data_IF_285970975299
#
_entry.id   IF_285970975299
#
_cell.length_a   1.000
_cell.length_b   1.000
_cell.length_c   1.000
_cell.angle_alpha   90.00
_cell.angle_beta   90.00
_cell.angle_gamma   90.00
#
_symmetry.space_group_name_H-M   'P 1'
#
loop_
_entity.id
_entity.type
_entity.pdbx_description
1 polymer ?
#
# COMPACT_ATOMS: atom_id res chain seq x y z
N UNK A 1 -43.72 -30.85 5.27
CA UNK A 1 -43.06 -30.33 3.95
C UNK A 1 -42.03 -29.60 4.66
N UNK A 2 -40.59 -30.18 4.41
CA UNK A 2 -39.67 -29.42 4.67
C UNK A 2 -39.16 -28.20 4.12
N UNK A 3 -39.08 -26.76 4.74
CA UNK A 3 -38.78 -25.90 4.25
C UNK A 3 -36.93 -25.94 3.66
N UNK A 4 -36.90 -25.94 2.06
CA UNK A 4 -36.00 -26.13 1.86
C UNK A 4 -35.00 -24.61 1.59
N UNK A 5 -34.32 -24.15 2.78
CA UNK A 5 -33.56 -23.15 3.11
C UNK A 5 -32.99 -22.47 1.42
N UNK A 6 -33.03 -21.50 1.11
CA UNK A 6 -32.49 -20.62 -0.18
C UNK A 6 -31.11 -20.87 0.08
N UNK A 7 -30.49 -21.75 -0.80
CA UNK A 7 -28.77 -21.74 -0.77
C UNK A 7 -28.45 -20.80 -2.20
N UNK A 8 -28.69 -19.30 -1.65
CA UNK A 8 -28.12 -18.10 -2.38
C UNK A 8 -27.25 -17.46 -1.69
N UNK A 9 -26.19 -18.03 -0.92
CA UNK A 9 -25.15 -17.13 -0.32
C UNK A 9 -23.98 -17.20 -1.28
N UNK A 10 -23.71 -16.44 -1.61
CA UNK A 10 -22.26 -16.40 -2.62
C UNK A 10 -21.11 -17.02 -1.64
N UNK A 11 -20.11 -17.23 -2.32
CA UNK A 11 -19.24 -18.08 -1.63
C UNK A 11 -18.04 -17.37 -1.08
N UNK A 12 -18.65 -15.99 -1.19
CA UNK A 12 -17.94 -15.26 -0.41
C UNK A 12 -19.01 -14.11 0.36
N UNK A 13 -18.22 -13.96 1.73
CA UNK A 13 -19.31 -12.72 2.68
C UNK A 13 -19.37 -11.55 1.66
N UNK A 14 -20.41 -10.72 1.51
CA UNK A 14 -20.58 -9.33 1.28
C UNK A 14 -20.97 -8.54 2.19
N UNK A 15 -21.06 -6.98 2.21
CA UNK A 15 -21.31 -6.08 3.39
C UNK A 15 -22.84 -5.86 3.26
N UNK A 16 -23.69 -6.38 2.16
CA UNK A 16 -25.00 -6.77 2.25
C UNK A 16 -25.69 -7.92 2.67
N UNK A 17 -24.86 -8.89 3.40
CA UNK A 17 -25.38 -10.10 3.70
C UNK A 17 -25.85 -9.79 5.56
N UNK A 18 -27.19 -10.14 5.43
CA UNK A 18 -28.32 -10.08 6.49
C UNK A 18 -29.47 -8.70 6.72
N UNK A 19 -28.28 -7.60 5.47
CA UNK A 19 -29.47 -6.37 5.32
C UNK A 19 -30.51 -6.46 4.47
N UNK A 20 -31.86 -6.31 5.24
CA UNK A 20 -33.16 -6.34 4.61
C UNK A 20 -33.75 -5.25 3.43
N UNK A 21 -34.00 -5.73 2.28
CA UNK A 21 -34.56 -4.44 1.45
C UNK A 21 -34.54 -4.93 0.07
N UNK A 22 -35.07 -4.25 -0.45
CA UNK A 22 -35.02 -4.58 -2.46
C UNK A 22 -33.73 -3.81 -2.87
N UNK A 23 -33.03 -2.59 -2.59
CA UNK A 23 -31.57 -2.20 -2.62
C UNK A 23 -30.57 -3.19 -2.23
N UNK A 24 -30.46 -3.90 -1.23
CA UNK A 24 -29.45 -4.80 -0.06
C UNK A 24 -29.26 -6.14 -1.55
N UNK A 25 -30.48 -6.12 -2.02
CA UNK A 25 -31.14 -7.55 -2.60
C UNK A 25 -30.14 -7.69 -3.83
N UNK A 26 -30.62 -6.14 -4.73
CA UNK A 26 -29.62 -5.90 -5.82
C UNK A 26 -28.33 -5.52 -5.64
N UNK A 27 -27.57 -4.86 -4.64
CA UNK A 27 -26.25 -4.83 -4.67
C UNK A 27 -25.60 -6.04 -4.49
N UNK A 28 -26.26 -7.35 -3.41
CA UNK A 28 -25.44 -8.57 -3.69
C UNK A 28 -26.10 -9.33 -5.08
N UNK A 29 -26.88 -8.69 -6.09
CA UNK A 29 -26.61 -9.49 -7.04
C UNK A 29 -25.67 -9.10 -8.27
N UNK A 30 -25.35 -8.12 -8.26
CA UNK A 30 -24.08 -7.47 -8.72
C UNK A 30 -22.85 -7.84 -8.11
N UNK A 31 -23.03 -7.83 -7.11
CA UNK A 31 -21.23 -7.98 -5.93
C UNK A 31 -20.79 -9.39 -6.36
N UNK A 32 -21.77 -10.45 -7.40
CA UNK A 32 -21.34 -11.53 -7.86
C UNK A 32 -20.97 -11.52 -9.05
N UNK A 33 -20.47 -10.24 -9.94
CA UNK A 33 -19.79 -9.81 -11.22
C UNK A 33 -18.70 -8.97 -10.62
N UNK A 34 -19.11 -7.66 -9.95
CA UNK A 34 -17.81 -6.83 -9.42
C UNK A 34 -16.78 -7.62 -8.58
N UNK A 35 -17.30 -8.68 -7.98
CA UNK A 35 -16.36 -9.35 -7.13
C UNK A 35 -16.73 -7.91 -5.41
N UNK A 36 -15.09 -8.26 -4.56
CA UNK A 36 -14.84 -7.08 -3.81
C UNK A 36 -14.04 -6.25 -4.73
N UNK A 37 -14.28 -4.85 -4.04
CA UNK A 37 -13.59 -3.56 -4.76
C UNK A 37 -11.91 -3.76 -4.80
N UNK A 38 -11.21 -3.55 -6.09
CA UNK A 38 -9.79 -3.48 -6.16
C UNK A 38 -8.90 -2.74 -4.88
N UNK A 39 -9.91 -1.46 -5.09
CA UNK A 39 -9.47 -0.82 -3.40
C UNK A 39 -9.92 -1.49 -2.05
N UNK A 40 -8.73 -1.60 -1.38
CA UNK A 40 -8.85 -2.58 -0.12
C UNK A 40 -10.38 -2.52 0.64
N UNK A 41 -10.26 -2.64 2.15
CA UNK A 41 -11.13 -2.60 2.74
C UNK A 41 -11.74 -1.47 2.83
N UNK A 42 -13.09 -0.93 3.37
CA UNK A 42 -13.53 0.23 3.34
C UNK A 42 -13.27 0.73 4.73
N UNK A 43 -13.04 0.23 5.56
CA UNK A 43 -12.58 0.26 6.96
C UNK A 43 -11.44 0.43 7.33
N UNK A 44 -10.01 0.10 6.06
CA UNK A 44 -8.66 0.09 6.19
C UNK A 44 -8.34 1.45 7.08
N UNK A 45 -7.60 1.46 7.92
CA UNK A 45 -6.84 2.16 8.51
C UNK A 45 -5.90 3.64 7.12
N UNK A 46 -6.10 4.63 7.70
CA UNK A 46 -5.54 5.14 6.46
C UNK A 46 -4.06 4.76 6.56
N UNK A 47 -3.24 5.07 5.50
CA UNK A 47 -2.29 3.85 4.99
C UNK A 47 -0.58 5.31 5.72
N UNK A 48 -0.03 5.13 6.47
CA UNK A 48 1.10 5.85 7.23
C UNK A 48 2.03 5.56 6.85
N UNK A 49 2.69 6.55 5.91
CA UNK A 49 3.90 6.29 5.59
C UNK A 49 5.51 6.26 6.91
N UNK A 50 6.07 5.07 6.53
CA UNK A 50 7.44 5.03 7.35
C UNK A 50 8.23 6.46 7.87
N UNK A 51 8.31 6.91 8.72
CA UNK A 51 8.56 8.10 9.34
C UNK A 51 10.32 8.65 8.68
N UNK A 52 11.22 7.02 8.27
CA UNK A 52 12.41 7.99 7.65
C UNK A 52 12.80 6.51 7.44
N UNK A 53 12.65 5.74 6.19
CA UNK A 53 13.54 4.47 5.71
C UNK A 53 14.75 4.83 5.39
N UNK A 54 15.31 3.71 5.72
CA UNK A 54 17.20 3.43 5.40
C UNK A 54 16.95 2.88 3.89
N UNK A 55 18.24 3.97 3.36
CA UNK A 55 18.52 3.91 2.35
C UNK A 55 19.14 2.29 2.00
N UNK A 56 18.88 1.41 1.12
CA UNK A 56 19.21 0.06 0.82
C UNK A 56 20.51 0.00 0.44
N UNK A 57 21.09 1.25 -0.41
CA UNK A 57 22.37 1.49 -0.94
C UNK A 57 24.12 1.74 -0.07
N UNK A 58 23.33 2.42 0.48
CA UNK A 58 24.28 3.25 1.76
C UNK A 58 23.73 3.36 2.92
N UNK A 59 22.30 2.69 3.75
CA UNK A 59 22.19 2.34 4.70
C UNK A 59 21.96 3.57 5.66
N UNK A 60 21.75 5.00 5.15
CA UNK A 60 21.57 6.39 5.91
C UNK A 60 20.22 6.32 5.69
N UNK A 61 19.69 7.70 5.81
CA UNK A 61 18.11 8.39 5.93
C UNK A 61 18.11 8.11 4.88
N UNK A 62 17.05 8.21 4.59
CA UNK A 62 16.48 8.32 2.57
C UNK A 62 15.62 10.04 2.68
N UNK A 63 15.76 10.63 3.75
CA UNK A 63 15.99 12.03 3.63
C UNK A 63 16.49 12.96 3.13
N UNK A 64 17.93 12.18 3.39
CA UNK A 64 19.46 12.81 2.96
C UNK A 64 19.64 12.93 1.67
N UNK A 65 18.91 12.04 0.65
CA UNK A 65 19.08 11.45 -1.02
C UNK A 65 18.34 12.81 -1.76
N UNK A 66 19.34 12.99 -2.80
CA UNK A 66 18.31 13.98 -3.68
C UNK A 66 17.83 12.64 -4.79
N UNK A 67 16.24 13.26 -4.88
CA UNK A 67 15.58 12.33 -6.23
C UNK A 67 16.19 13.22 -7.84
N UNK A 68 16.37 13.33 -8.72
CA UNK A 68 16.41 14.08 -9.93
C UNK A 68 14.86 13.15 -10.40
N UNK A 69 14.09 13.70 -10.34
CA UNK A 69 12.88 13.44 -11.39
C UNK A 69 13.09 13.43 -12.95
N UNK A 70 12.86 12.35 -13.52
CA UNK A 70 12.56 12.51 -14.97
C UNK A 70 11.43 12.89 -14.93
N UNK A 71 11.50 13.77 -16.79
CA UNK A 71 10.14 14.17 -17.36
C UNK A 71 9.59 12.86 -18.53
N UNK A 72 8.80 13.20 -19.68
CA UNK A 72 8.42 12.10 -20.16
C UNK A 72 9.47 10.99 -20.94
N UNK A 73 9.57 10.19 -20.79
CA UNK A 73 10.83 9.28 -20.98
C UNK A 73 12.06 9.36 -20.68
N UNK A 74 12.26 9.63 -19.61
CA UNK A 74 13.43 9.41 -18.60
C UNK A 74 13.44 8.94 -17.54
N UNK A 75 14.34 8.03 -16.92
CA UNK A 75 14.18 7.96 -15.99
C UNK A 75 14.46 8.42 -14.77
N UNK A 76 13.43 8.20 -13.75
CA UNK A 76 13.62 8.77 -12.33
C UNK A 76 15.04 8.13 -11.44
N UNK A 77 16.27 9.31 -11.70
CA UNK A 77 17.10 8.64 -10.29
C UNK A 77 17.58 9.38 -8.81
N UNK A 78 17.98 7.86 -8.15
CA UNK A 78 18.74 8.98 -6.14
C UNK A 78 20.02 8.71 -6.42
N UNK A 79 20.33 9.71 -5.63
CA UNK A 79 21.61 10.32 -5.68
C UNK A 79 21.88 9.94 -3.92
N UNK A 80 22.54 9.03 -3.78
CA UNK A 80 23.07 9.04 -2.26
C UNK A 80 23.80 9.89 -2.00
N UNK A 81 23.39 10.59 -0.42
CA UNK A 81 24.49 11.75 0.27
C UNK A 81 26.25 11.21 -0.15
N UNK A 82 27.28 12.49 -0.10
CA UNK A 82 28.35 11.87 -0.04
C UNK A 82 29.33 11.43 1.22
N UNK A 83 29.71 10.27 0.98
CA UNK A 83 30.41 9.65 2.32
C UNK A 83 31.17 10.44 3.39
N UNK A 84 30.81 10.67 4.71
CA UNK A 84 31.42 11.52 5.78
C UNK A 84 32.83 10.99 4.99
N UNK A 85 33.65 11.78 4.66
CA UNK A 85 34.64 12.09 4.70
C UNK A 85 35.72 11.61 6.10
N UNK A 86 36.40 10.24 5.98
CA UNK A 86 36.81 9.59 7.21
C UNK A 86 38.34 10.49 7.77
N UNK A 87 37.96 11.47 8.73
CA UNK A 87 38.39 12.19 9.58
C UNK A 87 39.74 11.56 10.22
N UNK A 88 40.19 10.54 9.32
CA UNK A 88 41.52 9.84 10.26
C UNK A 88 42.85 9.74 9.46
N UNK A 89 43.15 10.57 8.54
CA UNK A 89 44.58 10.88 8.44
C UNK A 89 45.27 12.44 9.30
N UNK A 90 45.98 12.48 10.04
CA UNK A 90 46.72 13.90 10.24
C UNK A 90 46.75 13.61 12.02
N UNK A 91 47.58 12.92 12.62
CA UNK A 91 48.24 12.94 13.71
C UNK A 91 49.06 12.36 13.36
N UNK A 92 50.72 12.29 13.10
CA UNK A 92 51.64 11.76 13.43
C UNK A 92 52.75 13.28 13.47
N UNK A 93 52.80 14.11 14.54
CA UNK A 93 53.72 14.97 14.39
C UNK A 93 54.06 14.93 15.89
N UNK A 94 55.18 14.69 16.15
CA UNK A 94 56.21 14.69 17.51
C UNK A 94 56.52 13.85 18.18
#
# INVERSE_FOLDING_TARGET
>A
MGKREPRRRLWHETPYDGVPGFYAAMQRFFYQFEGTAQLGDRNEPAYVPPADPKCPVCGRSLALHRFDRGGPGRTTHMKCPPKPQDRTEGGRDG
#
